data_IF_142969543064
#
_entry.id   IF_142969543064
#
_cell.length_a   1.000
_cell.length_b   1.000
_cell.length_c   1.000
_cell.angle_alpha   90.00
_cell.angle_beta   90.00
_cell.angle_gamma   90.00
#
_symmetry.space_group_name_H-M   'P 1'
#
loop_
_entity.id
_entity.type
_entity.pdbx_description
1 polymer ?
#
# COMPACT_ATOMS: atom_id res chain seq x y z
N UNK A 1 13.17 18.72 3.50
CA UNK A 1 11.65 18.85 2.51
C UNK A 1 10.33 17.92 3.46
N UNK A 2 9.43 18.81 4.11
CA UNK A 2 8.16 17.98 4.50
C UNK A 2 7.73 16.43 4.46
N UNK A 3 7.37 15.75 4.71
CA UNK A 3 6.74 15.28 4.18
C UNK A 3 6.97 14.00 3.08
N UNK A 4 8.17 14.42 2.00
CA UNK A 4 8.22 13.27 0.70
C UNK A 4 7.33 13.47 -0.56
N UNK A 5 6.36 14.60 -0.50
CA UNK A 5 6.01 14.82 -1.87
C UNK A 5 7.02 15.24 -2.71
N UNK A 6 6.67 15.30 -4.33
CA UNK A 6 7.29 15.10 -5.49
C UNK A 6 5.85 15.60 -6.35
N UNK A 7 6.23 16.28 -7.50
CA UNK A 7 5.58 16.65 -8.90
C UNK A 7 5.65 16.29 -9.80
N UNK A 8 5.12 15.16 -10.63
CA UNK A 8 5.20 14.50 -11.76
C UNK A 8 4.25 15.18 -12.97
N UNK A 9 5.09 15.17 -13.83
CA UNK A 9 4.21 16.00 -14.76
C UNK A 9 3.51 15.12 -15.95
N UNK A 10 2.21 15.29 -15.72
CA UNK A 10 0.78 14.93 -16.75
C UNK A 10 0.83 15.42 -18.06
N UNK A 11 -0.42 15.18 -19.10
CA UNK A 11 -0.71 16.03 -20.06
C UNK A 11 -1.17 17.40 -19.91
N UNK A 12 -1.05 18.42 -19.62
CA UNK A 12 -1.39 19.50 -19.37
C UNK A 12 -1.80 19.85 -17.91
N UNK A 13 -1.18 18.77 -17.04
CA UNK A 13 -0.86 18.80 -15.61
C UNK A 13 0.20 18.19 -15.00
N UNK A 14 -0.21 18.91 -13.37
CA UNK A 14 0.81 17.93 -12.31
C UNK A 14 -0.10 17.28 -11.69
N UNK A 15 0.66 16.20 -11.18
CA UNK A 15 0.16 15.67 -10.22
C UNK A 15 1.01 15.32 -9.04
N UNK A 16 0.77 15.86 -8.23
CA UNK A 16 1.32 16.03 -7.10
C UNK A 16 1.20 14.71 -5.78
N UNK A 17 2.45 14.23 -5.86
CA UNK A 17 1.94 12.84 -5.12
C UNK A 17 3.38 12.43 -4.37
N UNK A 18 3.46 11.72 -3.48
CA UNK A 18 4.04 10.68 -2.76
C UNK A 18 4.39 9.06 -2.82
N UNK A 19 5.55 8.75 -3.21
CA UNK A 19 5.98 7.17 -3.23
C UNK A 19 5.47 6.40 -2.17
N UNK A 20 5.12 5.63 -2.07
CA UNK A 20 5.03 4.27 -0.97
C UNK A 20 5.29 3.13 -1.51
N UNK A 21 5.97 2.37 -0.77
CA UNK A 21 6.42 0.80 -1.32
C UNK A 21 5.60 0.18 -1.58
N UNK A 22 4.57 0.47 -1.03
CA UNK A 22 3.05 -0.30 -2.07
C UNK A 22 3.17 -2.08 -1.68
N UNK A 23 2.63 -2.72 -2.85
CA UNK A 23 2.44 -4.28 -2.63
C UNK A 23 3.80 -5.21 -2.54
N UNK A 24 4.64 -4.48 -2.91
CA UNK A 24 6.21 -4.81 -3.20
C UNK A 24 6.72 -5.82 -2.28
N UNK A 25 6.11 -5.83 -0.89
CA UNK A 25 6.58 -6.18 0.82
C UNK A 25 6.11 -7.35 0.76
N UNK A 26 4.50 -7.26 -0.07
CA UNK A 26 3.43 -8.29 0.37
C UNK A 26 4.20 -9.74 -0.89
N UNK A 27 4.67 -9.08 -2.29
CA UNK A 27 5.06 -9.79 -2.69
C UNK A 27 6.27 -10.92 -2.37
N UNK A 28 7.22 -10.01 -1.93
CA UNK A 28 8.29 -10.61 -1.48
C UNK A 28 7.69 -11.51 -0.52
N UNK A 29 7.33 -11.43 0.55
CA UNK A 29 6.40 -12.57 1.37
C UNK A 29 5.92 -13.32 1.02
N UNK A 30 5.05 -13.08 -0.66
CA UNK A 30 3.99 -14.51 -0.99
C UNK A 30 5.49 -15.49 -1.40
N UNK A 31 6.82 -14.46 -2.01
CA UNK A 31 7.71 -15.64 -2.57
C UNK A 31 8.47 -16.15 -1.25
N UNK A 32 8.70 -15.42 0.03
CA UNK A 32 9.52 -16.34 0.83
C UNK A 32 9.13 -16.99 1.42
N UNK A 33 7.73 -17.11 1.36
CA UNK A 33 6.65 -18.11 2.08
C UNK A 33 6.10 -19.27 0.96
N UNK A 34 6.40 -18.85 0.26
CA UNK A 34 6.24 -20.19 -1.48
C UNK A 34 4.15 -20.41 -1.15
N UNK A 35 3.45 -19.11 -1.05
CA UNK A 35 2.59 -18.91 -0.80
C UNK A 35 2.26 -18.62 -2.82
N UNK A 36 0.75 -19.57 -3.10
CA UNK A 36 0.49 -19.60 -4.54
C UNK A 36 -0.21 -18.26 -5.15
N UNK A 37 -1.23 -18.03 -4.17
CA UNK A 37 -2.23 -17.02 -4.33
C UNK A 37 -2.13 -15.90 -3.58
N UNK A 38 -2.74 -14.58 -3.82
CA UNK A 38 -3.07 -13.35 -2.73
C UNK A 38 -4.18 -13.63 -2.01
N UNK A 39 -4.76 -14.20 -2.47
CA UNK A 39 -5.94 -15.12 -1.81
C UNK A 39 -5.79 -15.67 -0.44
N UNK A 40 -4.80 -16.45 -0.61
CA UNK A 40 -4.18 -17.40 0.82
C UNK A 40 -3.57 -16.48 1.68
N UNK A 41 -2.82 -15.45 1.02
CA UNK A 41 -2.26 -14.59 1.93
C UNK A 41 -3.35 -13.66 2.71
N UNK A 42 -4.31 -13.20 2.10
CA UNK A 42 -5.02 -12.30 2.51
C UNK A 42 -5.76 -13.75 3.71
N UNK A 43 -6.53 -14.69 3.32
CA UNK A 43 -6.99 -15.57 4.46
C UNK A 43 -6.35 -15.84 5.61
N UNK A 44 -4.28 -16.10 5.66
CA UNK A 44 -3.55 -16.53 6.99
C UNK A 44 -3.65 -15.24 7.88
N UNK A 45 -3.90 -13.61 6.97
CA UNK A 45 -4.04 -12.58 7.65
C UNK A 45 -5.04 -12.05 8.34
N UNK A 46 -5.98 -13.00 7.91
CA UNK A 46 -7.55 -12.52 8.50
C UNK A 46 -8.03 -13.49 9.84
N UNK A 47 -6.77 -14.21 9.82
CA UNK A 47 -7.18 -15.05 10.87
C UNK A 47 -5.76 -14.88 12.11
N UNK A 48 -4.81 -13.99 11.83
CA UNK A 48 -4.48 -13.00 12.92
C UNK A 48 -5.40 -12.24 13.72
N UNK A 49 -4.83 -12.21 15.02
CA UNK A 49 -5.55 -11.25 15.64
C UNK A 49 -4.21 -10.00 15.68
N UNK A 50 -3.71 -10.35 15.10
CA UNK A 50 -1.88 -9.21 15.21
C UNK A 50 -1.73 -7.80 14.10
N UNK A 51 -1.74 -6.75 14.87
CA UNK A 51 -2.81 -5.69 14.22
C UNK A 51 -1.48 -4.61 14.45
N UNK A 52 -0.34 -4.79 14.96
CA UNK A 52 0.65 -4.09 15.49
C UNK A 52 1.50 -3.04 13.64
N UNK A 53 1.93 -2.27 13.51
CA UNK A 53 2.35 -1.81 12.69
C UNK A 53 3.64 -1.49 12.64
N UNK A 54 4.08 -1.24 11.33
CA UNK A 54 5.76 -0.56 11.43
C UNK A 54 5.97 0.05 10.24
N UNK A 55 6.61 1.11 9.53
CA UNK A 55 7.40 2.13 8.84
C UNK A 55 7.47 1.49 7.39
N UNK A 56 6.68 1.18 6.62
CA UNK A 56 6.34 0.06 5.32
C UNK A 56 7.58 1.10 3.95
N UNK A 57 7.72 2.18 4.23
CA UNK A 57 8.92 2.85 3.85
C UNK A 57 10.59 3.35 4.25
N UNK A 58 10.34 2.16 5.05
CA UNK A 58 11.87 2.44 5.97
C UNK A 58 12.86 1.89 4.96
N UNK A 59 14.40 2.11 4.65
CA UNK A 59 14.80 1.75 3.43
C UNK A 59 15.41 0.49 3.57
N UNK A 60 15.16 -0.23 4.79
CA UNK A 60 15.57 -2.00 4.89
C UNK A 60 14.74 -2.55 3.85
N UNK A 61 13.40 -2.31 4.01
CA UNK A 61 12.70 -2.51 2.95
C UNK A 61 12.70 -2.72 1.22
N UNK A 62 13.47 -1.33 0.96
CA UNK A 62 14.48 -1.45 -0.25
C UNK A 62 14.48 -2.81 -0.91
N UNK A 63 15.98 -3.36 -0.77
CA UNK A 63 16.01 -4.88 -0.80
C UNK A 63 16.87 -5.52 0.20
N UNK A 64 15.68 -6.19 0.67
CA UNK A 64 16.24 -6.86 2.40
C UNK A 64 16.73 -8.44 1.55
N UNK A 65 17.48 -9.20 2.62
CA UNK A 65 17.85 -10.27 2.21
C UNK A 65 17.25 -11.56 2.30
N UNK A 66 15.98 -10.90 3.67
CA UNK A 66 14.70 -11.90 3.53
C UNK A 66 13.80 -10.40 4.39
N UNK A 67 12.27 -10.27 3.47
CA UNK A 67 11.49 -9.32 4.31
C UNK A 67 10.75 -9.91 5.53
N UNK A 68 11.06 -11.39 5.33
CA UNK A 68 10.76 -11.75 6.49
C UNK A 68 11.17 -11.37 7.91
N UNK A 69 12.29 -11.70 8.32
CA UNK A 69 13.65 -11.41 8.98
C UNK A 69 13.24 -10.01 9.78
N UNK A 70 13.62 -8.89 8.36
CA UNK A 70 13.50 -7.69 8.91
C UNK A 70 12.10 -6.90 9.50
N UNK A 71 11.29 -7.61 8.99
CA UNK A 71 9.84 -7.29 9.10
C UNK A 71 9.63 -7.87 10.94
N UNK A 72 10.00 -9.15 11.04
CA UNK A 72 9.86 -9.81 12.11
C UNK A 72 10.54 -9.09 13.13
N UNK A 73 12.13 -8.57 13.08
CA UNK A 73 13.03 -8.11 14.03
C UNK A 73 12.55 -6.91 14.37
N UNK A 74 12.05 -6.42 13.76
CA UNK A 74 11.70 -4.37 14.01
C UNK A 74 10.26 -4.98 14.94
N UNK A 75 9.41 -5.80 14.35
CA UNK A 75 8.35 -6.12 15.43
C UNK A 75 8.30 -6.64 16.56
N UNK A 76 9.38 -7.56 17.18
CA UNK A 76 10.02 -8.05 18.50
C UNK A 76 11.02 -6.86 18.65
N UNK A 77 11.53 -6.01 18.55
CA UNK A 77 12.16 -4.67 18.70
C UNK A 77 10.99 -4.01 19.39
N UNK A 78 10.30 -3.69 18.59
CA UNK A 78 9.33 -2.59 19.09
C UNK A 78 8.18 -2.62 19.80
N UNK A 79 7.44 -4.10 20.46
CA UNK A 79 6.75 -4.30 20.69
C UNK A 79 6.96 -5.48 21.58
N UNK A 80 6.05 -5.91 22.71
CA UNK A 80 5.98 -6.67 23.67
C UNK A 80 5.42 -7.90 23.31
N UNK A 81 4.67 -7.95 22.45
CA UNK A 81 3.78 -8.75 21.70
C UNK A 81 4.32 -9.01 20.93
N UNK A 82 5.68 -10.32 19.84
CA UNK A 82 5.79 -10.66 18.79
C UNK A 82 5.17 -11.44 17.92
N UNK A 83 5.39 -11.32 17.09
CA UNK A 83 4.53 -11.99 15.79
C UNK A 83 5.07 -13.77 15.87
N UNK A 84 4.20 -14.89 15.69
CA UNK A 84 4.23 -16.39 16.17
C UNK A 84 4.06 -16.74 14.77
N UNK A 85 3.53 -16.50 13.75
CA UNK A 85 3.13 -16.56 12.69
C UNK A 85 3.55 -16.51 11.37
N UNK A 86 3.10 -17.21 10.04
CA UNK A 86 3.43 -16.11 8.93
C UNK A 86 1.84 -15.37 8.99
N UNK A 87 0.98 -15.46 9.23
CA UNK A 87 -0.25 -14.65 9.23
C UNK A 87 -0.39 -13.77 10.09
N UNK A 88 0.58 -13.54 11.40
CA UNK A 88 0.67 -12.23 11.80
C UNK A 88 1.57 -11.50 10.86
N UNK A 89 2.58 -11.70 10.74
CA UNK A 89 3.26 -10.78 9.64
C UNK A 89 2.75 -10.32 8.47
N UNK A 90 2.38 -10.98 7.43
CA UNK A 90 1.02 -10.52 6.71
C UNK A 90 -0.13 -9.73 7.29
N UNK A 91 -0.89 -9.52 8.49
CA UNK A 91 -1.72 -9.10 8.89
C UNK A 91 -1.10 -7.54 9.04
N UNK A 92 0.00 -7.86 9.69
CA UNK A 92 0.70 -6.65 10.56
C UNK A 92 1.11 -5.87 9.04
N UNK A 93 1.52 -6.23 8.01
CA UNK A 93 1.91 -5.79 6.69
C UNK A 93 0.99 -4.96 6.19
N UNK A 94 -0.32 -5.57 5.40
CA UNK A 94 -1.33 -4.47 5.54
C UNK A 94 -1.79 -3.44 6.42
N UNK A 95 -1.94 -4.09 7.72
CA UNK A 95 -1.82 -3.03 8.76
C UNK A 95 -1.14 -1.55 8.38
N UNK A 96 -0.03 -2.09 8.40
CA UNK A 96 1.01 -1.22 8.56
C UNK A 96 1.14 0.00 6.55
N UNK A 97 0.73 -0.56 5.28
CA UNK A 97 0.39 -0.06 4.28
C UNK A 97 -1.20 1.10 4.79
N UNK A 98 -2.13 0.43 5.10
CA UNK A 98 -3.11 1.00 5.33
C UNK A 98 -2.97 2.50 6.50
N UNK A 99 -1.66 2.27 7.28
CA UNK A 99 -2.09 3.37 8.13
C UNK A 99 -0.78 4.29 7.65
N UNK A 100 -0.29 3.88 6.73
CA UNK A 100 1.05 4.71 5.62
C UNK A 100 0.27 5.63 4.86
N UNK A 101 -1.04 5.00 4.03
CA UNK A 101 -1.97 5.95 3.71
C UNK A 101 -2.72 6.88 4.19
N UNK A 102 -3.30 6.34 5.18
CA UNK A 102 -4.17 7.36 6.49
C UNK A 102 -3.19 8.48 6.74
N UNK A 103 -1.69 8.30 6.58
CA UNK A 103 -0.80 9.70 6.59
C UNK A 103 -0.73 10.39 5.71
N UNK A 104 -0.16 9.44 4.47
CA UNK A 104 0.06 10.20 3.19
C UNK A 104 -1.54 11.22 3.19
N UNK A 105 -2.76 10.64 3.19
CA UNK A 105 -3.76 11.35 3.31
C UNK A 105 -3.94 12.85 4.40
N UNK A 106 -3.53 12.44 4.82
CA UNK A 106 -3.51 13.51 6.50
C UNK A 106 -2.50 15.20 5.90
N UNK A 107 -1.17 14.08 5.55
CA UNK A 107 -0.10 15.37 4.59
C UNK A 107 -0.51 16.00 3.66
N UNK A 108 -1.09 15.34 2.55
CA UNK A 108 -1.76 16.03 1.63
C UNK A 108 -2.92 16.81 1.43
N UNK A 109 -3.66 16.79 2.58
CA UNK A 109 -4.68 17.80 3.10
C UNK A 109 -3.99 18.82 3.46
N UNK A 110 -3.04 18.42 5.03
CA UNK A 110 -2.40 19.51 5.48
C UNK A 110 -1.80 20.32 4.70
N UNK A 111 -1.13 19.53 3.45
CA UNK A 111 0.09 20.81 2.74
C UNK A 111 -1.37 21.38 1.58
N UNK A 112 -1.98 20.36 1.13
CA UNK A 112 -2.90 21.41 -0.10
C UNK A 112 -4.16 22.56 0.49
N UNK A 113 -4.48 22.00 1.98
CA UNK A 113 -5.23 22.60 2.53
C UNK A 113 -6.76 22.56 2.07
N UNK A 114 -6.69 21.22 1.60
CA UNK A 114 -8.30 20.31 1.20
C UNK A 114 -8.70 19.95 2.20
N UNK A 115 -10.26 19.01 1.84
CA UNK A 115 -9.58 17.66 2.27
C UNK A 115 -10.71 17.07 1.08
N UNK A 116 -10.24 15.40 1.67
CA UNK A 116 -10.77 14.24 0.40
C UNK A 116 -11.81 13.61 0.87
N UNK A 117 -13.15 13.14 0.16
CA UNK A 117 -13.94 12.48 0.88
C UNK A 117 -13.72 11.28 0.00
N UNK A 118 -13.00 11.15 -0.87
CA UNK A 118 -12.63 9.41 -1.30
C UNK A 118 -11.48 9.32 -1.66
N UNK A 119 -10.93 7.99 -1.90
CA UNK A 119 -9.86 7.15 -2.54
C UNK A 119 -10.31 6.56 -3.68
N UNK A 120 -9.60 6.58 -4.55
CA UNK A 120 -9.81 5.82 -5.90
C UNK A 120 -8.34 5.00 -5.54
N UNK A 121 -8.85 3.48 -5.80
CA UNK A 121 -7.27 2.79 -6.26
C UNK A 121 -7.70 1.92 -7.75
N UNK A 122 -6.66 1.99 -8.42
CA UNK A 122 -6.48 1.73 -9.90
C UNK A 122 -5.72 0.06 -9.89
N UNK A 123 -5.44 -0.67 -10.79
CA UNK A 123 -4.38 -1.42 -10.88
C UNK A 123 -5.00 -3.41 -9.96
N UNK A 124 -3.84 -3.76 -10.58
CA UNK A 124 -3.90 -5.00 -9.74
C UNK A 124 -4.22 -5.70 -8.24
N UNK A 125 -3.65 -4.34 -7.58
CA UNK A 125 -4.11 -3.88 -5.81
C UNK A 125 -5.25 -3.59 -5.80
N UNK A 126 -6.17 -2.80 -6.65
CA UNK A 126 -7.57 -2.76 -6.40
C UNK A 126 -8.47 -4.03 -5.95
N UNK A 127 -8.12 -5.27 -6.68
CA UNK A 127 -8.70 -6.59 -5.87
C UNK A 127 -8.27 -7.04 -4.93
N UNK A 128 -7.74 -6.37 -4.30
CA UNK A 128 -7.22 -6.59 -2.55
C UNK A 128 -8.35 -5.96 -1.68
N UNK A 129 -9.55 -6.53 -1.30
CA UNK A 129 -10.63 -6.31 -1.11
C UNK A 129 -9.96 -6.06 0.45
N UNK A 130 -9.38 -6.88 1.00
CA UNK A 130 -9.46 -6.61 2.35
C UNK A 130 -8.09 -5.55 2.99
N UNK A 131 -7.08 -5.30 2.24
CA UNK A 131 -6.55 -3.95 2.09
C UNK A 131 -7.25 -2.59 2.13
N UNK A 132 -8.12 -2.93 0.58
CA UNK A 132 -9.18 -1.92 0.78
C UNK A 132 -9.99 -1.51 1.93
N UNK A 133 -10.54 -2.30 2.70
CA UNK A 133 -11.14 -2.19 4.19
C UNK A 133 -10.60 -1.45 4.89
N UNK A 134 -9.39 -2.28 4.87
CA UNK A 134 -8.82 -1.43 6.09
C UNK A 134 -8.23 0.22 5.56
N UNK A 135 -7.69 0.16 4.41
CA UNK A 135 -7.53 1.63 3.95
C UNK A 135 -8.70 2.48 4.50
N UNK A 136 -10.03 2.39 3.62
CA UNK A 136 -11.59 3.25 4.97
C UNK A 136 -11.00 3.25 5.83
N UNK A 137 -10.95 1.78 6.84
CA UNK A 137 -11.17 2.00 8.22
C UNK A 137 -9.84 3.26 8.84
N UNK A 138 -8.79 3.25 8.18
CA UNK A 138 -7.52 4.27 8.88
C UNK A 138 -7.85 5.18 8.24
N UNK A 139 -8.53 5.78 6.90
CA UNK A 139 -8.59 6.95 6.59
C UNK A 139 -9.72 7.76 6.77
N UNK A 140 -10.69 7.07 6.92
CA UNK A 140 -11.86 6.98 7.32
C UNK A 140 -12.45 7.87 5.95
N UNK A 141 -12.17 7.15 4.45
CA UNK A 141 -12.19 7.80 3.47
C UNK A 141 -13.40 6.64 2.63
N UNK A 142 -13.93 7.37 2.07
CA UNK A 142 -14.89 6.13 1.18
C UNK A 142 -13.56 5.72 -0.41
N UNK A 143 -13.28 4.32 -0.06
CA UNK A 143 -12.66 3.68 -1.36
C UNK A 143 -13.26 3.03 -2.14
N UNK A 144 -12.95 3.82 -3.70
CA UNK A 144 -13.34 3.23 -4.92
C UNK A 144 -12.35 2.59 -5.85
N UNK A 145 -12.49 1.55 -5.78
CA UNK A 145 -11.71 0.17 -6.12
C UNK A 145 -12.02 -0.36 -7.55
N UNK A 146 -11.01 0.49 -8.67
CA UNK A 146 -11.62 -0.30 -10.03
C UNK A 146 -10.19 -1.29 -10.14
N UNK A 147 -10.58 -2.23 -10.60
CA UNK A 147 -9.33 -2.96 -11.22
C UNK A 147 -9.23 -3.40 -12.53
N UNK A 148 -8.88 -2.23 -12.94
CA UNK A 148 -8.87 -1.91 -14.34
C UNK A 148 -7.00 -1.84 -14.99
N UNK A 149 -6.67 -1.91 -15.71
CA UNK A 149 -5.49 -1.51 -16.33
C UNK A 149 -5.27 0.21 -16.88
N UNK A 150 -5.26 0.74 -15.49
CA UNK A 150 -5.40 2.68 -15.65
C UNK A 150 -4.36 3.06 -16.50
N UNK A 151 -2.98 2.66 -16.69
CA UNK A 151 -1.85 2.71 -17.06
C UNK A 151 -1.97 2.47 -18.72
N UNK A 152 -3.00 1.09 -18.94
CA UNK A 152 -3.37 1.08 -20.82
C UNK A 152 -4.18 1.38 -21.10
N UNK A 153 -5.53 1.86 -20.64
CA UNK A 153 -6.52 2.58 -20.78
C UNK A 153 -5.89 4.33 -21.08
N UNK A 154 -5.47 4.95 -20.56
CA UNK A 154 -4.42 6.21 -20.35
C UNK A 154 -3.86 6.12 -21.33
N UNK A 155 -2.68 5.20 -21.80
CA UNK A 155 -1.98 4.94 -22.94
C UNK A 155 -3.10 4.71 -24.22
N UNK A 156 -3.81 4.10 -24.33
CA UNK A 156 -4.62 4.13 -25.53
C UNK A 156 -5.29 5.43 -25.70
N UNK A 157 -6.41 6.00 -24.94
CA UNK A 157 -6.88 7.34 -24.96
C UNK A 157 -5.63 8.19 -25.45
N UNK A 158 -4.69 8.54 -25.08
CA UNK A 158 -3.63 9.22 -25.56
C UNK A 158 -3.26 8.97 -26.84
N UNK A 159 -3.07 7.46 -27.17
CA UNK A 159 -2.31 7.72 -29.20
C UNK A 159 -3.84 7.82 -29.90
N UNK A 160 -5.03 7.48 -29.28
CA UNK A 160 -6.03 7.73 -30.26
C UNK A 160 -6.70 9.07 -30.38
N UNK A 161 -6.59 10.22 -29.73
CA UNK A 161 -6.24 11.48 -29.52
C UNK A 161 -5.42 12.22 -30.57
N UNK A 162 -4.50 11.19 -30.67
CA UNK A 162 -3.77 12.07 -32.26
C UNK A 162 -3.45 10.78 -32.95
N UNK A 163 -3.72 10.24 -33.33
CA UNK A 163 -3.58 9.26 -34.59
C UNK A 163 -5.46 9.70 -35.06
N UNK A 164 -5.45 10.65 -36.32
CA UNK A 164 -6.46 11.38 -36.97
C UNK A 164 -6.59 10.27 -37.99
#
# INVERSE_FOLDING_TARGET
MKSNFTNEGGLGYTRFQKNIMGLWIVQELKREFNIETYEEMVRLAKMSCYQKTFDVNDSRYLSPKSMYREIEMELRKRYDKSPENKGDIINSVFHSLAKCYSVAVEEIETITGKKYDSIIIFGGGAKNNYLNSLVENYTKKTVNAYPIEASALGNIKIQSEVIK
#
